data_IF_167615341549
#
_entry.id   IF_167615341549
#
_cell.length_a   1.000
_cell.length_b   1.000
_cell.length_c   1.000
_cell.angle_alpha   90.00
_cell.angle_beta   90.00
_cell.angle_gamma   90.00
#
_symmetry.space_group_name_H-M   'P 1'
#
loop_
_entity.id
_entity.type
_entity.pdbx_description
1 polymer ?
#
# COMPACT_ATOMS: atom_id res chain seq x y z
N UNK A 1 -13.39 32.78 1.44
CA UNK A 1 -12.89 31.47 1.80
C UNK A 1 -12.62 29.95 0.79
N UNK A 2 -11.32 30.02 0.45
CA UNK A 2 -10.99 29.06 -0.62
C UNK A 2 -11.08 27.61 0.22
N UNK A 3 -12.10 26.56 -0.06
CA UNK A 3 -11.98 25.45 0.28
C UNK A 3 -10.95 24.94 0.12
N UNK A 4 -10.22 24.45 1.09
CA UNK A 4 -9.01 23.27 0.84
C UNK A 4 -9.33 22.28 0.02
N UNK A 5 -8.11 21.85 -1.17
CA UNK A 5 -8.54 20.21 -1.86
C UNK A 5 -8.99 19.23 -0.83
N UNK A 6 -10.25 19.00 -0.56
CA UNK A 6 -10.14 17.19 -0.49
C UNK A 6 -9.71 16.80 -1.31
N UNK A 7 -8.98 16.12 -0.82
CA UNK A 7 -7.94 15.34 -1.61
C UNK A 7 -9.13 13.85 -1.62
N UNK A 8 -9.19 13.37 -2.70
CA UNK A 8 -10.38 12.54 -2.95
C UNK A 8 -9.66 11.01 -2.90
N UNK A 9 -9.79 9.97 -2.30
CA UNK A 9 -9.04 8.74 -1.97
C UNK A 9 -9.50 7.84 -3.03
N UNK A 10 -8.00 7.28 -3.87
CA UNK A 10 -8.50 7.12 -5.45
C UNK A 10 -9.06 5.74 -4.86
N UNK A 11 -10.09 6.10 -6.74
CA UNK A 11 -10.88 4.10 -6.48
C UNK A 11 -9.60 3.26 -6.92
N UNK A 12 -9.31 2.53 -5.65
CA UNK A 12 -8.11 1.67 -5.46
C UNK A 12 -9.36 0.29 -5.56
N UNK A 13 -8.51 -0.43 -5.94
CA UNK A 13 -9.19 -2.18 -4.84
C UNK A 13 -8.50 -2.05 -3.50
N UNK A 14 -9.77 -2.40 -2.70
CA UNK A 14 -9.91 -2.01 -1.36
C UNK A 14 -9.27 -3.46 -0.69
N UNK A 15 -8.69 -3.62 0.32
CA UNK A 15 -8.49 -4.83 1.31
C UNK A 15 -9.89 -5.70 1.25
N UNK A 16 -9.12 -6.76 1.02
CA UNK A 16 -10.27 -8.02 1.31
C UNK A 16 -10.67 -7.96 2.86
N UNK A 17 -11.99 -7.82 3.01
CA UNK A 17 -12.42 -7.89 4.10
C UNK A 17 -11.61 -9.00 5.26
N UNK A 18 -11.37 -9.05 6.89
CA UNK A 18 -10.78 -9.85 7.12
C UNK A 18 -12.02 -10.60 8.01
N UNK A 19 -12.00 -11.72 7.82
CA UNK A 19 -13.11 -13.07 8.29
C UNK A 19 -12.80 -13.89 9.45
N UNK A 20 -11.55 -13.63 10.02
CA UNK A 20 -11.40 -13.72 11.38
C UNK A 20 -10.37 -15.24 11.46
N UNK A 21 -9.96 -15.45 10.66
CA UNK A 21 -9.14 -16.49 10.10
C UNK A 21 -7.19 -15.79 10.73
N UNK A 22 -6.71 -16.61 11.08
CA UNK A 22 -5.56 -15.95 11.93
C UNK A 22 -4.49 -15.76 10.78
N UNK A 23 -4.51 -16.83 9.94
CA UNK A 23 -3.17 -16.65 8.87
C UNK A 23 -3.57 -16.05 8.08
N UNK A 24 -4.72 -15.13 7.89
CA UNK A 24 -4.93 -14.31 7.04
C UNK A 24 -4.66 -12.78 7.82
N UNK A 25 -4.28 -12.54 8.94
CA UNK A 25 -4.48 -11.50 9.49
C UNK A 25 -3.16 -10.78 9.47
N UNK A 26 -2.18 -11.51 8.89
CA UNK A 26 -0.77 -10.31 8.30
C UNK A 26 -0.95 -9.81 6.57
N UNK A 27 -1.61 -11.14 6.13
CA UNK A 27 -2.32 -10.48 4.67
C UNK A 27 -2.94 -9.91 4.46
N UNK A 28 -4.22 -9.27 5.17
CA UNK A 28 -5.06 -8.17 5.53
C UNK A 28 -4.73 -6.97 5.57
N UNK A 29 -3.08 -6.91 6.82
CA UNK A 29 -2.64 -5.51 7.40
C UNK A 29 -2.00 -5.22 6.44
N UNK A 30 -0.63 -6.00 5.49
CA UNK A 30 -0.05 -5.55 4.65
C UNK A 30 -1.01 -4.73 3.28
N UNK A 31 -1.75 -5.67 3.21
CA UNK A 31 -3.01 -4.70 1.85
C UNK A 31 -3.87 -3.44 2.85
N UNK A 32 -3.41 -3.42 3.92
CA UNK A 32 -3.91 -2.23 4.94
C UNK A 32 -2.81 -1.26 4.71
N UNK A 33 -1.79 -1.51 4.85
CA UNK A 33 -0.67 -0.73 4.70
C UNK A 33 -0.31 -0.22 3.13
N UNK A 34 -0.49 -1.24 2.39
CA UNK A 34 -0.15 -0.54 0.76
C UNK A 34 -1.29 0.34 0.53
N UNK A 35 -3.04 0.14 0.92
CA UNK A 35 -3.87 0.88 0.05
C UNK A 35 -3.73 2.52 0.83
N UNK A 36 -3.18 2.31 2.60
CA UNK A 36 -2.95 4.13 3.58
C UNK A 36 -1.77 4.26 2.72
N UNK A 37 -0.95 3.85 2.85
CA UNK A 37 0.48 4.28 1.88
C UNK A 37 0.38 5.17 0.64
N UNK A 38 -0.78 4.70 -0.49
CA UNK A 38 -1.22 5.19 -1.48
C UNK A 38 -1.93 5.93 -1.48
N UNK A 39 -2.88 6.33 -0.53
CA UNK A 39 -3.76 6.81 -0.41
C UNK A 39 -3.21 8.04 1.40
N UNK A 40 -1.82 8.40 1.04
CA UNK A 40 -1.53 8.99 2.75
C UNK A 40 -2.09 10.17 3.06
N UNK A 41 -2.43 10.92 2.43
CA UNK A 41 -3.24 11.88 2.13
C UNK A 41 -4.87 12.10 3.17
N UNK A 42 -5.12 11.06 2.96
CA UNK A 42 -6.11 10.45 3.24
C UNK A 42 -5.87 9.82 4.62
N UNK A 43 -5.30 9.54 4.70
CA UNK A 43 -4.69 8.02 6.02
C UNK A 43 -3.74 8.89 6.95
N UNK A 44 -3.59 10.09 6.83
CA UNK A 44 -2.61 11.01 7.42
C UNK A 44 -2.00 11.15 9.37
N UNK A 45 -3.15 10.32 9.80
CA UNK A 45 -3.46 10.61 11.09
C UNK A 45 -4.01 8.92 11.87
N UNK A 46 -3.74 8.22 12.72
CA UNK A 46 -3.38 7.21 13.40
C UNK A 46 -5.34 7.19 13.71
N UNK A 47 -5.95 7.69 13.81
CA UNK A 47 -7.57 7.64 13.92
C UNK A 47 -7.98 7.45 12.79
N UNK A 48 -7.55 8.15 11.59
CA UNK A 48 -8.12 7.73 10.03
C UNK A 48 -7.70 6.47 9.55
N UNK A 49 -6.88 5.58 10.11
CA UNK A 49 -6.35 4.74 9.78
C UNK A 49 -6.97 3.52 10.51
N UNK A 50 -7.04 3.72 12.21
CA UNK A 50 -7.96 2.54 13.06
C UNK A 50 -9.50 2.80 12.24
N UNK A 51 -10.13 3.48 12.00
CA UNK A 51 -11.37 3.63 11.55
C UNK A 51 -11.24 3.07 10.39
N UNK A 52 -10.58 3.23 9.34
CA UNK A 52 -10.68 2.38 8.12
C UNK A 52 -10.37 0.78 8.35
N UNK A 53 -9.62 0.59 8.85
CA UNK A 53 -9.13 -0.88 9.86
C UNK A 53 -10.33 -1.36 10.13
N UNK A 54 -11.18 -0.49 10.91
CA UNK A 54 -12.52 -1.29 11.96
C UNK A 54 -13.42 -1.59 10.78
N UNK A 55 -13.74 -0.60 9.74
CA UNK A 55 -14.42 -1.13 8.71
C UNK A 55 -14.78 -2.38 7.83
N UNK A 56 -13.29 -2.37 7.69
CA UNK A 56 -12.63 -3.49 7.00
C UNK A 56 -12.36 -5.07 7.53
N UNK A 57 -12.03 -5.08 8.75
CA UNK A 57 -11.39 -6.30 9.47
C UNK A 57 -13.23 -5.89 10.59
N UNK A 58 -14.10 -6.79 9.74
CA UNK A 58 -15.33 -7.04 10.84
C UNK A 58 -14.95 -7.36 12.71
N UNK A 59 -15.66 -7.28 13.37
CA UNK A 59 -15.91 -7.46 14.47
C UNK A 59 -15.22 -9.14 15.31
N UNK A 60 -14.94 -9.46 14.22
CA UNK A 60 -13.97 -10.45 15.05
C UNK A 60 -12.55 -10.64 15.23
N UNK A 61 -11.99 -9.08 15.60
CA UNK A 61 -10.74 -9.09 16.50
C UNK A 61 -10.80 -9.41 17.89
N UNK A 62 -12.74 -9.43 18.04
CA UNK A 62 -12.54 -9.64 20.31
C UNK A 62 -12.35 -8.42 20.83
N UNK A 63 -13.09 -8.41 21.83
CA UNK A 63 -12.85 -6.77 22.52
C UNK A 63 -11.42 -6.64 23.24
N UNK A 64 -10.43 -7.25 22.46
CA UNK A 64 -8.97 -6.84 22.85
C UNK A 64 -8.29 -5.91 21.78
N UNK A 65 -9.19 -4.55 21.98
CA UNK A 65 -8.62 -3.66 20.98
C UNK A 65 -7.22 -2.80 20.89
N UNK A 66 -6.38 -3.40 22.40
CA UNK A 66 -5.45 -2.50 23.25
C UNK A 66 -4.38 -3.74 22.29
N UNK A 67 -4.32 -5.22 21.82
CA UNK A 67 -3.41 -6.33 21.66
C UNK A 67 -3.55 -5.92 20.22
N UNK A 68 -4.70 -5.72 19.35
CA UNK A 68 -4.23 -5.35 18.08
C UNK A 68 -3.85 -3.71 17.70
N UNK A 69 -3.93 -3.24 18.25
CA UNK A 69 -3.10 -1.53 18.69
C UNK A 69 -1.88 -2.02 18.50
N UNK A 70 -1.54 -2.85 19.49
CA UNK A 70 -0.08 -2.60 20.02
C UNK A 70 0.76 -3.72 18.68
N UNK A 71 0.70 -4.55 18.77
CA UNK A 71 1.02 -5.13 17.22
C UNK A 71 0.89 -4.75 15.93
N UNK A 72 -0.51 -3.82 15.68
CA UNK A 72 -0.37 -2.86 14.84
C UNK A 72 0.67 -1.87 14.98
N UNK A 73 0.59 -1.45 16.03
CA UNK A 73 1.54 0.27 16.10
C UNK A 73 3.04 -0.55 16.56
N UNK A 74 3.13 -1.99 16.60
CA UNK A 74 4.52 -2.74 16.40
C UNK A 74 5.10 -2.59 15.28
N UNK A 75 4.31 -2.89 14.05
CA UNK A 75 4.28 -3.37 12.46
C UNK A 75 3.96 -1.84 11.90
N UNK A 76 4.21 -0.82 12.57
CA UNK A 76 4.44 0.73 12.30
C UNK A 76 5.17 1.87 13.01
N UNK A 77 5.81 1.02 14.33
CA UNK A 77 6.58 1.62 14.97
C UNK A 77 7.84 2.41 13.89
N UNK A 78 8.18 2.78 13.85
CA UNK A 78 10.01 3.22 13.22
C UNK A 78 10.63 3.03 14.72
N UNK A 79 11.33 1.67 14.29
CA UNK A 79 12.72 1.51 14.61
C UNK A 79 13.07 2.37 14.28
N UNK A 80 14.08 3.41 14.99
CA UNK A 80 14.69 4.44 14.71
C UNK A 80 16.34 4.06 14.26
N UNK A 81 16.50 4.10 13.34
CA UNK A 81 17.64 4.63 12.82
C UNK A 81 17.06 3.95 10.88
N UNK A 82 16.75 2.82 10.22
CA UNK A 82 16.81 2.65 9.44
C UNK A 82 15.53 3.36 8.47
N UNK A 83 15.28 3.87 7.68
CA UNK A 83 14.45 4.19 6.34
C UNK A 83 12.93 2.86 6.46
N UNK A 84 12.30 2.65 6.97
CA UNK A 84 11.32 1.66 6.83
C UNK A 84 11.28 1.27 5.70
N UNK A 85 11.74 0.20 5.17
CA UNK A 85 11.26 -0.82 3.68
C UNK A 85 10.74 0.19 2.78
N UNK A 86 9.21 0.41 3.45
CA UNK A 86 8.10 1.39 2.87
C UNK A 86 8.35 2.50 2.77
N UNK A 87 8.66 3.37 3.16
CA UNK A 87 9.10 4.72 3.32
C UNK A 87 10.18 4.62 1.98
N UNK A 88 11.64 3.61 2.13
CA UNK A 88 12.03 3.62 0.57
C UNK A 88 11.62 3.16 -0.40
N UNK A 89 10.13 2.31 -0.13
CA UNK A 89 9.51 2.10 -1.46
C UNK A 89 9.04 3.44 -1.68
N UNK A 90 8.24 4.15 -1.08
CA UNK A 90 7.35 5.75 -1.70
C UNK A 90 8.42 6.06 -2.12
N UNK A 91 9.91 6.38 -1.76
CA UNK A 91 10.63 7.45 -2.35
C UNK A 91 11.49 6.96 -3.58
N UNK A 92 11.03 5.54 -3.64
CA UNK A 92 11.65 4.82 -5.24
C UNK A 92 10.44 5.66 -6.28
N UNK A 93 11.52 6.09 -7.50
CA UNK A 93 11.27 7.66 -8.39
C UNK A 93 12.06 6.53 -9.82
N UNK A 94 11.31 6.56 -10.70
CA UNK A 94 12.07 6.05 -11.96
C UNK A 94 13.53 7.14 -12.24
N UNK A 95 13.39 8.58 -11.72
CA UNK A 95 14.56 9.32 -12.04
C UNK A 95 15.23 8.75 -13.77
N UNK A 96 16.79 8.27 -13.40
CA UNK A 96 17.68 8.28 -14.73
C UNK A 96 17.77 6.24 -14.67
N UNK A 97 17.00 5.54 -14.10
CA UNK A 97 16.97 4.26 -13.89
C UNK A 97 16.49 3.85 -15.15
N UNK A 98 16.99 2.63 -15.66
CA UNK A 98 16.32 2.19 -16.50
C UNK A 98 15.00 1.41 -15.92
N UNK A 99 14.29 0.54 -17.29
CA UNK A 99 13.21 -0.51 -16.29
C UNK A 99 13.98 -1.31 -15.96
N UNK A 100 14.68 -2.04 -16.52
CA UNK A 100 14.88 -3.55 -15.53
C UNK A 100 15.36 -3.44 -14.16
N UNK A 101 16.35 -2.03 -13.50
CA UNK A 101 17.08 -1.30 -12.73
C UNK A 101 15.94 -1.03 -11.77
N UNK A 102 14.77 -0.15 -12.42
CA UNK A 102 13.31 0.40 -11.55
C UNK A 102 12.80 -1.12 -10.99
N UNK A 103 12.39 -2.12 -11.82
CA UNK A 103 11.74 -3.04 -11.82
C UNK A 103 12.47 -4.29 -10.63
N UNK A 104 13.42 -4.11 -10.53
CA UNK A 104 14.51 -5.08 -10.09
C UNK A 104 14.66 -4.34 -8.54
N UNK A 105 14.95 -3.33 -8.46
CA UNK A 105 14.29 -2.31 -6.96
C UNK A 105 12.80 -2.41 -6.55
N UNK A 106 12.40 -2.53 -7.23
CA UNK A 106 10.94 -2.44 -6.72
C UNK A 106 10.35 -3.49 -6.61
N UNK A 107 11.02 -4.95 -7.03
CA UNK A 107 10.55 -6.15 -6.22
C UNK A 107 11.60 -6.52 -5.28
N UNK A 108 12.56 -6.12 -5.05
CA UNK A 108 13.72 -6.18 -3.86
C UNK A 108 13.00 -5.67 -2.63
N UNK A 109 12.26 -4.25 -2.70
CA UNK A 109 11.85 -3.31 -1.65
C UNK A 109 10.85 -4.18 -0.75
N UNK A 110 9.69 -5.05 -2.57
CA UNK A 110 8.33 -5.09 -2.04
C UNK A 110 9.05 -6.29 -1.31
N UNK A 111 9.87 -7.27 -1.68
CA UNK A 111 10.28 -8.67 -0.89
C UNK A 111 10.78 -8.48 0.35
N UNK A 112 11.62 -7.41 0.65
CA UNK A 112 12.05 -6.52 1.99
C UNK A 112 11.17 -6.16 2.84
N UNK A 113 9.97 -5.92 2.80
CA UNK A 113 8.81 -5.54 3.67
C UNK A 113 7.90 -6.13 3.05
N UNK A 114 8.17 -7.47 2.76
CA UNK A 114 7.58 -8.55 3.32
C UNK A 114 6.13 -8.97 2.80
N UNK A 115 5.93 -8.12 1.82
CA UNK A 115 4.62 -7.88 0.95
C UNK A 115 4.39 -9.40 0.25
N UNK A 116 3.11 -9.61 0.14
CA UNK A 116 3.08 -10.83 -0.81
C UNK A 116 2.15 -10.37 -1.90
N UNK A 117 2.38 -11.13 -3.47
CA UNK A 117 2.08 -11.09 -4.23
C UNK A 117 1.04 -12.09 -5.06
N UNK A 118 0.45 -13.33 -3.80
CA UNK A 118 -0.26 -13.92 -3.99
C UNK A 118 -1.66 -13.59 -3.81
N UNK A 119 -2.31 -12.49 -3.84
CA UNK A 119 -3.61 -12.47 -3.95
C UNK A 119 -3.79 -11.43 -5.44
N UNK A 120 -5.03 -11.30 -5.86
CA UNK A 120 -5.17 -9.96 -7.11
C UNK A 120 -5.15 -9.22 -6.39
N UNK A 121 -5.89 -8.43 -4.93
CA UNK A 121 -5.96 -7.42 -4.65
C UNK A 121 -4.67 -6.76 -4.20
N UNK A 122 -3.63 -7.77 -3.38
CA UNK A 122 -2.23 -7.23 -3.34
C UNK A 122 -1.85 -7.18 -4.90
N UNK A 123 -1.77 -7.92 -6.21
CA UNK A 123 -1.00 -7.59 -7.21
C UNK A 123 -1.95 -6.34 -7.39
N UNK A 124 -2.94 -6.23 -7.15
CA UNK A 124 -3.10 -4.77 -8.00
C UNK A 124 -2.84 -3.66 -7.35
N UNK A 125 -2.83 -3.61 -6.13
CA UNK A 125 -2.07 -2.98 -5.26
C UNK A 125 -0.33 -2.44 -5.53
N UNK A 126 -0.25 -3.56 -5.63
CA UNK A 126 1.58 -3.23 -6.22
C UNK A 126 1.73 -2.51 -7.15
N UNK A 127 0.87 -3.12 -8.10
CA UNK A 127 0.77 -2.14 -9.79
C UNK A 127 0.65 -0.75 -9.45
N UNK A 128 -0.47 -0.76 -8.58
CA UNK A 128 -1.10 0.83 -8.57
C UNK A 128 -0.11 1.75 -7.85
N UNK A 129 0.87 0.89 -7.06
CA UNK A 129 1.77 1.60 -6.56
C UNK A 129 3.60 1.76 -7.18
N UNK A 130 3.61 0.74 -7.68
CA UNK A 130 4.50 1.02 -9.28
C UNK A 130 4.04 1.98 -10.13
N UNK A 131 2.94 2.47 -10.54
CA UNK A 131 2.59 3.40 -11.55
C UNK A 131 3.28 4.98 -10.52
N UNK A 132 3.38 4.91 -9.46
CA UNK A 132 3.63 6.17 -8.46
C UNK A 132 4.85 6.12 -8.32
N UNK A 133 5.92 5.17 -8.93
CA UNK A 133 7.19 5.68 -9.14
C UNK A 133 7.57 6.10 -10.60
N UNK A 134 6.41 5.21 -11.63
CA UNK A 134 6.87 6.11 -12.97
C UNK A 134 7.29 6.97 -13.47
N UNK A 135 7.81 7.84 -14.24
CA UNK A 135 7.51 9.02 -14.84
C UNK A 135 6.18 9.57 -15.34
N UNK A 136 5.20 10.53 -14.80
CA UNK A 136 3.95 10.82 -14.93
C UNK A 136 3.62 10.50 -16.73
N UNK A 137 4.39 11.18 -17.18
CA UNK A 137 4.73 10.78 -19.19
C UNK A 137 4.47 9.54 -19.40
N UNK A 138 4.97 8.79 -19.19
CA UNK A 138 4.94 7.34 -19.19
C UNK A 138 3.62 6.35 -18.19
N UNK A 139 3.36 6.65 -17.60
CA UNK A 139 1.75 6.84 -16.82
C UNK A 139 0.88 6.65 -17.72
N UNK A 140 1.01 8.17 -18.15
CA UNK A 140 -0.16 8.68 -19.28
C UNK A 140 0.13 7.79 -20.40
N UNK A 141 1.26 7.68 -21.14
CA UNK A 141 1.31 6.58 -22.38
C UNK A 141 0.45 5.27 -21.44
N UNK A 142 0.73 4.32 -20.73
CA UNK A 142 0.34 3.20 -20.47
C UNK A 142 -1.10 3.63 -20.41
N UNK A 143 -2.06 4.15 -19.65
CA UNK A 143 -3.38 4.84 -19.72
C UNK A 143 -3.56 4.44 -20.89
N UNK A 144 -3.14 5.36 -21.83
CA UNK A 144 -3.60 5.66 -23.58
C UNK A 144 -3.24 4.29 -23.77
N UNK A 145 -2.69 3.27 -23.79
CA UNK A 145 -2.42 2.08 -24.37
C UNK A 145 -3.63 1.50 -24.57
N UNK A 146 -4.01 0.65 -25.89
CA UNK A 146 -5.16 -0.40 -26.08
C UNK A 146 -4.87 -1.73 -24.69
N UNK A 147 -3.27 -2.07 -24.75
CA UNK A 147 -3.66 -2.98 -23.96
C UNK A 147 -3.24 -3.04 -22.49
N UNK A 148 -4.01 -2.60 -21.84
CA UNK A 148 -3.42 -2.62 -19.99
C UNK A 148 -2.63 -3.44 -19.43
N UNK A 149 -1.67 -3.28 -18.72
CA UNK A 149 -0.27 -4.19 -18.59
C UNK A 149 -1.36 -4.60 -17.00
N UNK A 150 -1.20 -6.02 -16.90
CA UNK A 150 -2.13 -6.56 -15.53
C UNK A 150 -0.85 -7.16 -14.51
N UNK A 151 0.69 -6.84 -15.23
CA UNK A 151 1.68 -7.20 -14.25
C UNK A 151 2.84 -6.05 -14.35
N UNK A 152 3.92 -6.11 -13.61
CA UNK A 152 5.12 -5.32 -13.49
C UNK A 152 5.69 -5.00 -14.94
N UNK A 153 6.07 -5.77 -14.88
CA UNK A 153 6.52 -6.82 -16.55
C UNK A 153 6.05 -6.47 -17.92
N UNK A 154 4.88 -5.70 -17.87
CA UNK A 154 4.49 -5.36 -19.11
C UNK A 154 3.76 -4.32 -19.27
#
# INVERSE_FOLDING_TARGET
MIDAPKTRELSLSKPTPFNGEQFKSEKFLQECILYMGINKDTYDTEPKRIAFIRKKGTRSFGNNNLEFINEFQKAFKPEEEDINTLDKLKMLQQKNLTAEQLITKFKLLVGEAGMSNDSDTANKLLIEMFKTVLNPALVQKIIMSKKKPTKIEE
#
